data_IF_702052524697
#
_entry.id   IF_702052524697
#
_cell.length_a   1.000
_cell.length_b   1.000
_cell.length_c   1.000
_cell.angle_alpha   90.00
_cell.angle_beta   90.00
_cell.angle_gamma   90.00
#
_symmetry.space_group_name_H-M   'P 1'
#
loop_
_entity.id
_entity.type
_entity.pdbx_description
1 polymer ?
#
# COMPACT_ATOMS: atom_id res chain seq x y z
N UNK A 1 -20.33 -4.26 -2.39
CA UNK A 1 -20.46 -2.95 -1.90
C UNK A 1 -19.30 -2.42 -1.14
N UNK A 2 -17.92 -2.17 -1.01
CA UNK A 2 -16.80 -1.62 -0.68
C UNK A 2 -15.77 -0.90 -1.89
N UNK A 3 -16.81 -0.53 -2.62
CA UNK A 3 -16.07 0.41 -3.48
C UNK A 3 -16.15 1.86 -3.40
N UNK A 4 -17.59 1.92 -2.89
CA UNK A 4 -18.09 3.34 -2.94
C UNK A 4 -17.79 4.42 -1.55
N UNK A 5 -17.57 3.57 -0.40
CA UNK A 5 -16.70 4.15 0.88
C UNK A 5 -15.49 5.05 0.37
N UNK A 6 -14.62 4.40 -0.66
CA UNK A 6 -13.26 4.50 -1.49
C UNK A 6 -13.27 5.84 -2.12
N UNK A 7 -14.47 5.95 -2.86
CA UNK A 7 -14.54 6.97 -4.19
C UNK A 7 -15.02 8.59 -3.25
N UNK A 8 -15.32 8.14 -1.86
CA UNK A 8 -16.37 8.96 -1.30
C UNK A 8 -14.59 9.93 -1.22
N UNK A 9 -13.48 9.28 -0.29
CA UNK A 9 -12.28 10.39 0.20
C UNK A 9 -12.01 10.53 -0.76
N UNK A 10 -11.49 10.29 -1.95
CA UNK A 10 -11.42 10.78 -2.91
C UNK A 10 -11.99 12.21 -3.58
N UNK A 11 -12.97 12.19 -3.68
CA UNK A 11 -14.21 13.67 -3.81
C UNK A 11 -13.72 14.25 -2.99
N UNK A 12 -13.46 14.64 -1.44
CA UNK A 12 -13.10 15.68 -0.91
C UNK A 12 -11.45 16.50 -1.52
N UNK A 13 -11.08 15.89 -2.15
CA UNK A 13 -9.61 16.40 -2.58
C UNK A 13 -9.93 17.03 -4.07
N UNK A 14 -9.90 18.42 -4.07
CA UNK A 14 -10.24 18.75 -5.01
C UNK A 14 -9.23 19.05 -6.53
N UNK A 15 -9.29 17.68 -6.80
CA UNK A 15 -7.97 17.56 -7.81
C UNK A 15 -8.59 16.71 -8.96
N UNK A 16 -8.42 16.25 -10.21
CA UNK A 16 -8.45 15.65 -11.46
C UNK A 16 -7.84 14.52 -11.37
N UNK A 17 -8.47 13.26 -11.50
CA UNK A 17 -7.69 12.16 -11.32
C UNK A 17 -6.53 11.83 -11.67
N UNK A 18 -6.31 12.18 -12.86
CA UNK A 18 -4.88 12.30 -13.48
C UNK A 18 -3.76 13.03 -12.78
N UNK A 19 -3.96 14.14 -11.87
CA UNK A 19 -2.71 15.40 -11.35
C UNK A 19 -2.99 14.34 -10.34
N UNK A 20 -3.74 13.50 -9.33
CA UNK A 20 -4.16 12.69 -8.36
C UNK A 20 -2.85 11.65 -8.35
N UNK A 21 -2.96 11.16 -9.57
CA UNK A 21 -2.13 9.94 -10.43
C UNK A 21 -0.54 9.96 -10.24
N UNK A 22 -0.33 11.19 -10.93
CA UNK A 22 0.99 12.30 -10.85
C UNK A 22 1.54 12.50 -9.44
N UNK A 23 0.39 12.93 -8.77
CA UNK A 23 1.09 13.47 -6.88
C UNK A 23 1.49 11.88 -6.38
N UNK A 24 0.67 11.11 -6.74
CA UNK A 24 0.74 9.65 -6.12
C UNK A 24 2.43 8.93 -6.32
N UNK A 25 2.63 9.25 -8.06
CA UNK A 25 3.84 8.81 -8.74
C UNK A 25 4.75 9.49 -7.84
N UNK A 26 4.70 10.83 -7.82
CA UNK A 26 5.81 12.19 -7.67
C UNK A 26 6.41 11.55 -5.87
N UNK A 27 5.09 10.78 -5.15
CA UNK A 27 5.28 11.49 -3.41
C UNK A 27 5.81 9.76 -3.30
N UNK A 28 5.86 9.17 -3.78
CA UNK A 28 6.56 8.08 -3.11
C UNK A 28 5.60 6.75 -2.49
N UNK A 29 5.40 6.01 -2.44
CA UNK A 29 5.20 4.75 -1.45
C UNK A 29 5.18 5.68 0.05
N UNK A 30 4.28 5.86 1.31
CA UNK A 30 3.78 6.37 2.31
C UNK A 30 4.86 5.42 3.35
N UNK A 31 5.53 6.32 4.13
CA UNK A 31 6.10 5.62 5.39
C UNK A 31 5.87 4.98 6.45
N UNK A 32 5.24 3.89 6.68
CA UNK A 32 4.46 3.77 8.09
C UNK A 32 5.44 2.62 8.77
N UNK A 33 5.25 2.50 10.28
CA UNK A 33 5.47 1.07 11.01
C UNK A 33 7.01 1.41 11.24
N UNK A 34 7.80 -0.17 11.24
CA UNK A 34 8.70 -0.28 10.87
C UNK A 34 9.49 -1.03 9.31
N UNK A 35 8.25 -1.35 8.75
CA UNK A 35 8.50 -2.12 7.17
C UNK A 35 8.05 -1.81 6.52
N UNK A 36 6.50 -0.31 6.50
CA UNK A 36 6.26 -0.13 5.17
C UNK A 36 7.13 1.01 4.65
N UNK A 37 7.91 1.05 3.42
CA UNK A 37 8.35 2.46 2.73
C UNK A 37 9.82 1.93 2.58
N UNK A 38 10.45 2.85 1.31
CA UNK A 38 11.81 2.36 1.44
C UNK A 38 12.51 3.14 2.49
N UNK A 39 14.34 2.36 2.37
CA UNK A 39 15.24 2.56 4.07
C UNK A 39 13.81 2.00 5.40
N UNK A 40 13.06 1.12 4.99
CA UNK A 40 12.53 0.72 6.13
C UNK A 40 12.68 -1.32 6.04
N UNK A 41 11.98 -1.65 6.66
CA UNK A 41 12.42 -3.55 6.65
C UNK A 41 13.26 -4.52 7.80
N UNK A 42 12.53 -4.06 9.15
CA UNK A 42 13.61 -4.69 10.28
C UNK A 42 12.75 -4.45 11.43
N UNK A 43 12.85 -5.28 12.54
CA UNK A 43 12.23 -4.90 13.99
C UNK A 43 10.93 -5.96 13.96
N UNK A 44 10.06 -5.64 14.94
CA UNK A 44 8.73 -6.76 14.79
C UNK A 44 7.79 -5.41 14.11
N UNK A 45 6.73 -5.68 13.48
CA UNK A 45 5.51 -4.96 13.19
C UNK A 45 4.76 -4.77 14.29
N UNK A 46 4.57 -3.24 14.09
CA UNK A 46 3.67 -2.29 15.13
C UNK A 46 2.40 -2.62 14.68
N UNK A 47 2.15 -2.90 13.55
CA UNK A 47 -0.02 -3.75 13.84
C UNK A 47 0.15 -4.12 12.06
N UNK A 48 -1.38 -4.71 11.59
CA UNK A 48 -1.74 -4.82 10.78
C UNK A 48 -0.89 -4.90 9.23
N UNK A 49 -1.15 -3.40 9.17
CA UNK A 49 -0.67 -2.98 8.13
C UNK A 49 0.73 -2.82 8.02
N UNK A 50 1.39 -2.55 8.88
CA UNK A 50 2.97 -2.79 8.86
C UNK A 50 3.43 -4.48 8.83
N UNK A 51 2.41 -5.49 9.45
CA UNK A 51 3.03 -6.96 9.12
C UNK A 51 2.83 -7.35 7.55
N UNK A 52 1.49 -6.63 6.95
CA UNK A 52 1.61 -6.49 5.88
C UNK A 52 2.68 -6.87 4.61
N UNK A 53 3.24 -5.22 5.17
CA UNK A 53 4.81 -4.75 4.47
C UNK A 53 5.74 -5.39 4.95
N UNK A 54 5.74 -6.00 6.10
CA UNK A 54 6.83 -7.49 6.33
C UNK A 54 6.96 -8.35 5.71
N UNK A 55 5.73 -9.15 5.65
CA UNK A 55 5.24 -9.64 4.63
C UNK A 55 6.05 -9.41 3.01
N UNK A 56 5.45 -8.30 2.44
CA UNK A 56 5.88 -8.01 1.42
C UNK A 56 7.32 -8.00 0.57
N UNK A 57 7.93 -7.12 2.00
CA UNK A 57 9.41 -7.18 1.52
C UNK A 57 9.88 -8.50 1.53
N UNK A 58 9.69 -9.60 2.65
CA UNK A 58 10.49 -10.42 2.89
C UNK A 58 10.21 -11.50 1.47
N UNK A 59 9.09 -11.39 0.76
CA UNK A 59 8.73 -12.00 -0.09
C UNK A 59 10.02 -11.20 -1.66
N UNK A 60 10.09 -9.48 -1.27
CA UNK A 60 10.97 -9.28 -2.02
C UNK A 60 12.27 -9.69 -2.31
N UNK A 61 12.85 -9.95 -0.63
CA UNK A 61 14.36 -10.02 -0.55
C UNK A 61 14.42 -11.70 -1.35
N UNK A 62 13.43 -12.52 -1.21
CA UNK A 62 13.77 -13.98 -2.05
C UNK A 62 13.68 -14.08 -3.19
N UNK A 63 12.77 -13.10 -3.96
CA UNK A 63 12.53 -13.13 -5.34
C UNK A 63 12.62 -12.30 -6.20
N UNK A 64 13.16 -11.14 -6.08
CA UNK A 64 13.10 -9.63 -6.51
C UNK A 64 12.24 -8.84 -6.12
N UNK A 65 12.61 -7.50 -6.34
CA UNK A 65 11.64 -6.26 -6.89
C UNK A 65 10.80 -6.26 -7.83
N UNK A 66 9.27 -5.36 -7.12
CA UNK A 66 8.04 -5.49 -8.48
C UNK A 66 7.57 -6.83 -9.19
N UNK A 67 7.50 -7.76 -8.18
CA UNK A 67 6.76 -8.93 -8.48
C UNK A 67 4.87 -8.68 -8.39
N UNK A 68 4.24 -8.18 -9.45
CA UNK A 68 3.14 -8.30 -9.10
C UNK A 68 2.12 -8.99 -8.36
N UNK A 69 2.61 -10.27 -8.26
CA UNK A 69 2.08 -11.17 -7.52
C UNK A 69 2.21 -10.67 -5.97
N UNK A 70 3.38 -10.53 -5.52
CA UNK A 70 3.41 -9.99 -4.33
C UNK A 70 2.52 -8.57 -4.13
N UNK A 71 2.53 -7.57 -4.89
CA UNK A 71 1.79 -6.23 -5.08
C UNK A 71 0.40 -6.26 -4.61
N UNK A 72 0.03 -7.53 -5.46
CA UNK A 72 -1.67 -8.17 -4.87
C UNK A 72 -1.44 -9.04 -3.57
N UNK A 73 -0.86 -9.49 -3.21
CA UNK A 73 -0.96 -10.13 -1.99
C UNK A 73 -1.16 -8.73 -0.98
N UNK A 74 -0.51 -7.84 -0.58
CA UNK A 74 -0.04 -7.04 -0.15
C UNK A 74 -1.37 -6.21 0.05
N UNK A 75 -1.84 -5.64 -1.08
CA UNK A 75 -3.19 -5.38 -1.12
C UNK A 75 -4.61 -5.50 -0.87
N UNK A 76 -4.43 -7.68 -1.02
CA UNK A 76 -5.66 -8.47 -0.84
C UNK A 76 -5.22 -8.30 1.03
N UNK A 77 -3.87 -8.74 1.33
CA UNK A 77 -4.03 -9.00 2.85
C UNK A 77 -4.60 -7.66 3.49
N UNK A 78 -4.24 -6.19 3.31
CA UNK A 78 -4.43 -5.25 3.60
C UNK A 78 -5.81 -4.80 3.63
N UNK A 79 -6.82 -5.33 2.51
CA UNK A 79 -8.05 -5.46 2.46
C UNK A 79 -8.69 -6.16 3.62
N UNK A 80 -8.47 -7.55 3.89
CA UNK A 80 -9.01 -8.33 4.91
C UNK A 80 -8.78 -7.95 5.77
N UNK A 81 -7.44 -6.93 6.49
CA UNK A 81 -7.43 -6.72 7.85
C UNK A 81 -7.79 -5.39 8.16
N UNK A 82 -8.60 -4.52 7.42
CA UNK A 82 -8.51 -2.99 7.15
C UNK A 82 -9.96 -3.46 8.12
N UNK A 83 -11.18 -3.75 8.68
CA UNK A 83 -11.72 -3.83 9.92
C UNK A 83 -11.24 -3.71 11.24
N UNK A 84 -9.50 -3.97 11.07
CA UNK A 84 -8.80 -4.37 12.35
C UNK A 84 -8.03 -3.27 12.58
N UNK A 85 -7.96 -2.52 11.52
CA UNK A 85 -6.98 -0.83 11.44
C UNK A 85 -7.81 0.21 12.70
N UNK A 86 -6.82 0.76 12.65
CA UNK A 86 -6.66 2.12 13.83
C UNK A 86 -6.76 3.38 12.74
N UNK A 87 -7.30 4.13 13.01
CA UNK A 87 -7.65 5.14 11.57
C UNK A 87 -6.71 5.54 11.37
N UNK A 88 -5.62 5.76 12.04
CA UNK A 88 -3.83 6.61 11.55
C UNK A 88 -3.61 5.25 10.74
N UNK A 89 -3.65 4.35 11.02
CA UNK A 89 -3.20 2.69 9.88
C UNK A 89 -3.90 3.09 8.85
N UNK A 90 -5.05 3.07 8.47
CA UNK A 90 -5.88 3.31 7.40
C UNK A 90 -6.02 4.14 6.53
N UNK A 91 -5.17 5.18 6.97
CA UNK A 91 -5.15 6.43 6.37
C UNK A 91 -3.80 6.16 5.37
N UNK A 92 -2.43 5.32 6.15
CA UNK A 92 -1.66 4.44 5.26
C UNK A 92 -1.92 3.39 4.18
N UNK A 93 -2.85 2.47 5.00
CA UNK A 93 -3.29 1.82 3.97
C UNK A 93 -3.95 2.19 2.74
N UNK A 94 -4.81 2.99 2.84
CA UNK A 94 -5.10 4.04 1.35
C UNK A 94 -3.99 4.22 0.64
N UNK A 95 -2.88 4.59 0.98
CA UNK A 95 -1.90 5.42 0.44
C UNK A 95 -1.06 4.35 -0.37
N UNK A 96 -0.42 3.36 0.42
CA UNK A 96 0.12 2.17 -0.12
C UNK A 96 -0.76 1.38 -1.34
N UNK A 97 -1.92 0.84 -0.84
CA UNK A 97 -2.80 0.10 -1.81
C UNK A 97 -2.84 1.03 -2.77
N UNK A 98 -2.98 2.51 -2.94
CA UNK A 98 -3.24 3.25 -4.53
C UNK A 98 -1.51 2.66 -5.18
N UNK A 99 -0.72 3.32 -4.76
CA UNK A 99 0.84 3.28 -4.80
C UNK A 99 0.38 1.81 -5.62
N UNK A 100 0.39 0.43 -4.98
CA UNK A 100 0.51 -0.64 -5.74
C UNK A 100 -0.34 -1.00 -6.93
N UNK A 101 -1.62 -0.56 -6.68
CA UNK A 101 -2.48 -0.14 -7.83
C UNK A 101 -1.98 -0.07 -9.09
N UNK A 102 -1.36 0.99 -8.84
CA UNK A 102 -1.07 2.28 -9.96
C UNK A 102 0.89 2.28 -10.82
N UNK A 103 1.68 1.77 -9.52
CA UNK A 103 2.94 1.02 -9.71
C UNK A 103 3.50 0.28 -11.05
N UNK A 104 3.83 0.18 -11.83
CA UNK A 104 4.68 -0.70 -12.87
C UNK A 104 5.18 -1.70 -11.79
N UNK A 105 4.57 -3.31 -12.07
CA UNK A 105 5.28 -4.31 -11.78
C UNK A 105 5.36 -5.41 -13.37
N UNK A 106 6.22 -6.20 -12.42
CA UNK A 106 6.68 -7.27 -13.74
C UNK A 106 5.55 -8.73 -13.42
N UNK A 107 5.04 -8.85 -14.37
CA UNK A 107 3.49 -10.19 -13.83
C UNK A 107 4.57 -11.28 -14.12
N UNK A 108 5.50 -11.53 -14.60
CA UNK A 108 6.59 -12.96 -14.62
C UNK A 108 7.33 -13.43 -13.66
N UNK A 109 7.79 -12.38 -12.59
CA UNK A 109 8.25 -12.29 -11.37
C UNK A 109 7.44 -13.19 -10.09
#
# INVERSE_FOLDING_TARGET
MESAEFALKYESLSGNSEDIEKLIQSRGIPIYGNWCGPKYGSGKPKNKLDTGCMNHDKCYGKRGYFACSYDKDLIKYTGKNSGKMGKTEKKFAVGIVTYFKLASCNPFA
#
